data_IF_343487933274
#
_entry.id   IF_343487933274
#
_cell.length_a   1.000
_cell.length_b   1.000
_cell.length_c   1.000
_cell.angle_alpha   90.00
_cell.angle_beta   90.00
_cell.angle_gamma   90.00
#
_symmetry.space_group_name_H-M   'P 1'
#
loop_
_entity.id
_entity.type
_entity.pdbx_description
1 polymer ?
#
# COMPACT_ATOMS: atom_id res chain seq x y z
N UNK A 1 -48.15 -4.97 33.47
CA UNK A 1 -49.47 -5.26 32.96
C UNK A 1 -50.07 -4.46 32.13
N UNK A 2 -50.43 -2.72 32.32
CA UNK A 2 -50.85 -2.25 30.63
C UNK A 2 -49.44 -1.38 29.80
N UNK A 3 -48.11 -1.71 30.10
CA UNK A 3 -47.14 -1.45 29.66
C UNK A 3 -46.82 -2.59 28.88
N UNK A 4 -47.22 -3.59 29.16
CA UNK A 4 -46.96 -5.18 28.28
C UNK A 4 -47.92 -5.59 27.54
N UNK A 5 -48.94 -4.77 27.55
CA UNK A 5 -50.10 -4.66 26.42
C UNK A 5 -49.98 -3.95 25.42
N UNK A 6 -49.18 -2.73 25.64
CA UNK A 6 -49.27 -1.60 24.38
C UNK A 6 -47.62 -2.48 23.46
N UNK A 7 -47.06 -2.64 24.31
CA UNK A 7 -45.59 -3.25 23.40
C UNK A 7 -46.11 -5.02 22.78
N UNK A 8 -46.79 -5.55 22.86
CA UNK A 8 -47.71 -6.75 22.13
C UNK A 8 -48.16 -6.28 21.52
N UNK A 9 -48.38 -5.23 21.13
CA UNK A 9 -49.51 -4.39 20.07
C UNK A 9 -48.59 -3.88 19.01
N UNK A 10 -47.59 -4.14 19.61
CA UNK A 10 -46.78 -3.08 18.50
C UNK A 10 -46.29 -1.70 18.88
N UNK A 11 -47.08 -1.09 20.22
CA UNK A 11 -47.15 0.50 20.52
C UNK A 11 -45.64 0.30 22.09
N UNK A 12 -45.37 1.64 21.70
CA UNK A 12 -44.04 1.82 22.12
C UNK A 12 -43.67 3.38 23.08
N UNK A 13 -43.61 3.49 24.23
CA UNK A 13 -43.56 4.99 24.52
C UNK A 13 -42.06 5.37 24.61
N UNK A 14 -42.11 6.68 24.07
CA UNK A 14 -40.72 6.82 23.47
C UNK A 14 -40.41 7.88 25.69
N UNK A 15 -38.78 9.01 25.41
CA UNK A 15 -38.22 9.25 26.40
C UNK A 15 -39.12 10.59 26.72
N UNK A 16 -40.22 11.16 26.34
CA UNK A 16 -41.23 12.31 26.13
C UNK A 16 -42.53 11.59 26.24
N UNK A 17 -43.10 10.35 26.76
CA UNK A 17 -43.90 9.71 27.17
C UNK A 17 -44.99 9.75 25.45
N UNK A 18 -44.58 9.84 24.32
CA UNK A 18 -45.13 9.84 23.20
C UNK A 18 -45.37 8.39 22.65
N UNK A 19 -46.75 8.22 22.22
CA UNK A 19 -46.48 6.69 21.57
C UNK A 19 -45.84 6.60 20.45
N UNK A 20 -44.97 5.40 19.51
CA UNK A 20 -44.66 5.02 18.64
C UNK A 20 -44.60 3.81 18.11
N UNK A 21 -44.48 3.50 16.83
CA UNK A 21 -44.86 2.01 16.06
C UNK A 21 -43.65 1.28 16.22
N UNK A 22 -42.40 2.46 16.51
CA UNK A 22 -40.86 1.46 16.27
C UNK A 22 -40.64 1.85 18.08
N UNK A 23 -39.88 0.30 18.29
CA UNK A 23 -39.36 0.15 19.53
C UNK A 23 -38.14 1.53 19.82
N UNK A 24 -37.82 2.67 20.04
CA UNK A 24 -37.08 3.16 20.74
C UNK A 24 -35.68 2.87 20.95
N UNK A 25 -35.30 1.74 21.49
CA UNK A 25 -34.23 1.00 21.93
C UNK A 25 -33.56 0.43 20.48
N UNK A 26 -34.62 -0.34 19.91
CA UNK A 26 -33.90 -0.86 18.57
C UNK A 26 -33.97 0.26 17.47
N UNK A 27 -34.58 1.10 17.40
CA UNK A 27 -34.09 2.67 16.94
C UNK A 27 -33.17 3.05 16.96
N UNK A 28 -32.56 2.96 18.31
CA UNK A 28 -31.82 3.84 19.02
C UNK A 28 -30.21 3.04 18.17
N UNK A 29 -30.04 1.68 18.48
CA UNK A 29 -29.42 1.11 18.41
C UNK A 29 -28.91 0.66 16.77
N UNK A 30 -30.38 0.65 15.52
CA UNK A 30 -29.84 0.60 14.47
C UNK A 30 -29.25 1.55 13.89
N UNK A 31 -29.31 3.07 14.41
CA UNK A 31 -28.44 4.50 13.90
C UNK A 31 -27.21 4.20 14.53
N UNK A 32 -26.84 3.84 16.01
CA UNK A 32 -25.75 3.71 16.22
C UNK A 32 -24.89 2.76 15.29
N UNK A 33 -25.63 1.69 15.66
CA UNK A 33 -25.32 0.94 14.50
C UNK A 33 -24.59 1.08 12.64
N UNK A 34 -25.37 2.04 12.61
CA UNK A 34 -24.89 2.44 11.08
C UNK A 34 -24.20 3.57 11.03
N UNK A 35 -23.90 4.55 12.06
CA UNK A 35 -22.69 5.09 12.29
C UNK A 35 -21.42 4.64 12.54
N UNK A 36 -21.46 3.40 12.93
CA UNK A 36 -20.23 2.53 13.42
C UNK A 36 -20.24 2.11 11.93
N UNK A 37 -20.51 1.34 11.57
CA UNK A 37 -20.50 0.93 10.06
C UNK A 37 -19.82 1.58 8.89
N UNK A 38 -20.68 2.97 9.01
CA UNK A 38 -20.09 4.18 7.85
C UNK A 38 -18.58 4.30 8.45
N UNK A 39 -17.79 4.45 10.05
CA UNK A 39 -16.82 4.68 10.40
C UNK A 39 -15.83 4.01 10.07
N UNK A 40 -16.24 2.69 10.23
CA UNK A 40 -15.38 1.31 9.85
C UNK A 40 -15.50 1.70 8.11
N UNK A 41 -16.24 1.83 7.09
CA UNK A 41 -16.06 1.68 5.87
C UNK A 41 -15.02 2.99 5.42
N UNK A 42 -15.61 3.71 6.00
CA UNK A 42 -14.22 5.37 5.68
C UNK A 42 -12.94 5.02 6.56
N UNK A 43 -12.68 4.12 7.21
CA UNK A 43 -11.66 3.88 7.80
C UNK A 43 -11.06 2.81 6.97
N UNK A 44 -11.48 1.68 6.36
CA UNK A 44 -11.12 0.78 5.51
C UNK A 44 -10.66 1.82 4.07
N UNK A 45 -11.48 2.30 3.33
CA UNK A 45 -11.37 2.71 2.42
C UNK A 45 -9.93 3.77 2.63
N UNK A 46 -9.98 4.80 3.68
CA UNK A 46 -8.48 5.40 4.04
C UNK A 46 -7.09 4.38 4.24
N UNK A 47 -7.15 3.08 4.80
CA UNK A 47 -6.08 2.05 4.79
C UNK A 47 -5.67 1.90 3.38
N UNK A 48 -6.93 1.32 2.50
CA UNK A 48 -6.48 0.54 1.04
C UNK A 48 -5.75 1.90 0.46
N UNK A 49 -6.48 3.14 0.43
CA UNK A 49 -6.00 4.43 -0.27
C UNK A 49 -4.74 4.66 -0.23
N UNK A 50 -3.92 4.43 1.35
CA UNK A 50 -2.88 5.01 2.06
C UNK A 50 -1.88 3.49 1.73
N UNK A 51 -2.32 2.34 1.72
CA UNK A 51 -1.73 1.22 1.23
C UNK A 51 -1.26 1.03 -0.34
N UNK A 52 -2.39 2.02 -1.34
CA UNK A 52 -1.97 2.02 -2.78
C UNK A 52 -0.77 2.69 -2.51
N UNK A 53 -0.90 4.10 -2.22
CA UNK A 53 0.05 5.39 -2.48
C UNK A 53 1.44 4.67 -1.64
N UNK A 54 1.90 4.07 -1.03
CA UNK A 54 2.71 3.47 -0.13
C UNK A 54 3.19 2.58 -0.92
N UNK A 55 3.18 1.77 -1.62
CA UNK A 55 3.03 0.77 -2.93
C UNK A 55 3.42 1.29 -4.43
N UNK A 56 2.98 2.09 -4.89
CA UNK A 56 3.25 3.26 -5.76
C UNK A 56 4.63 4.24 -5.05
N UNK A 57 4.59 4.61 -4.45
CA UNK A 57 6.05 5.10 -3.74
C UNK A 57 7.29 3.98 -3.85
N UNK A 58 6.67 2.76 -3.69
CA UNK A 58 8.15 1.98 -3.27
C UNK A 58 8.16 1.39 -4.60
N UNK A 59 7.29 1.19 -5.38
CA UNK A 59 7.65 0.78 -6.72
C UNK A 59 8.65 2.14 -7.49
N UNK A 60 8.60 3.01 -7.31
CA UNK A 60 9.08 3.92 -8.17
C UNK A 60 10.61 4.02 -7.09
N UNK A 61 10.60 4.02 -5.99
CA UNK A 61 12.06 3.78 -5.36
C UNK A 61 12.61 2.83 -6.14
N UNK A 62 11.72 1.38 -5.93
CA UNK A 62 12.93 0.18 -6.84
C UNK A 62 13.07 0.34 -8.31
N UNK A 63 12.23 1.31 -9.00
CA UNK A 63 12.68 1.43 -10.57
C UNK A 63 13.84 2.12 -10.68
N UNK A 64 14.00 3.21 -9.71
CA UNK A 64 15.54 4.09 -9.73
C UNK A 64 16.75 3.47 -9.12
N UNK A 65 15.68 2.49 -8.09
CA UNK A 65 17.40 1.88 -7.79
C UNK A 65 17.92 0.89 -8.99
N UNK A 66 16.96 0.26 -9.66
CA UNK A 66 17.39 -0.25 -10.94
C UNK A 66 18.11 0.19 -11.82
N UNK A 67 17.68 1.51 -12.10
CA UNK A 67 18.46 2.17 -13.47
C UNK A 67 19.49 2.98 -12.76
N UNK A 68 19.60 3.02 -11.53
CA UNK A 68 21.22 3.36 -11.36
C UNK A 68 22.37 2.21 -11.74
N UNK A 69 21.72 0.88 -10.65
CA UNK A 69 22.33 -0.41 -11.08
C UNK A 69 22.93 -0.80 -12.34
N UNK A 70 21.64 -0.34 -13.59
CA UNK A 70 22.17 -0.48 -14.70
C UNK A 70 23.27 0.28 -14.90
N UNK A 71 23.18 1.39 -14.60
CA UNK A 71 24.15 2.40 -15.28
C UNK A 71 25.54 2.40 -14.64
N UNK A 72 25.65 1.66 -13.55
CA UNK A 72 26.53 1.45 -13.04
C UNK A 72 27.18 0.13 -13.50
N UNK A 73 26.46 -1.06 -13.70
CA UNK A 73 26.95 -2.18 -14.74
C UNK A 73 27.60 -1.89 -16.04
N UNK A 74 26.84 -0.47 -17.22
CA UNK A 74 27.40 -0.57 -17.99
C UNK A 74 28.51 0.20 -17.62
N UNK A 75 28.37 0.92 -16.92
CA UNK A 75 29.86 1.59 -16.69
C UNK A 75 31.18 0.92 -16.53
N UNK A 76 31.04 -0.14 -15.23
CA UNK A 76 31.65 -1.57 -15.43
C UNK A 76 32.30 -1.89 -16.26
N UNK A 77 31.21 -2.47 -17.68
CA UNK A 77 31.43 -3.23 -18.88
C UNK A 77 32.23 -2.44 -19.26
N UNK A 78 32.02 -1.57 -19.81
CA UNK A 78 33.01 -0.28 -20.52
C UNK A 78 34.60 -0.46 -20.12
N UNK A 79 34.92 0.03 -18.50
CA UNK A 79 35.65 -0.34 -18.05
C UNK A 79 36.58 -1.61 -18.20
N UNK A 80 35.83 -2.63 -18.03
CA UNK A 80 36.62 -3.78 -17.90
C UNK A 80 37.02 -4.26 -19.74
N UNK A 81 36.34 -3.74 -20.40
CA UNK A 81 36.85 -4.31 -22.19
C UNK A 81 37.45 -3.03 -22.29
N UNK A 82 37.83 -1.99 -21.86
CA UNK A 82 39.25 -1.08 -21.91
C UNK A 82 40.11 -1.78 -21.61
N UNK A 83 40.07 -2.34 -20.07
CA UNK A 83 41.25 -3.07 -19.05
C UNK A 83 41.91 -4.11 -20.39
N UNK A 84 40.64 -4.88 -20.88
CA UNK A 84 41.68 -6.07 -21.70
C UNK A 84 41.96 -5.54 -22.76
N UNK A 85 41.87 -4.77 -23.31
CA UNK A 85 42.12 -3.97 -24.60
C UNK A 85 43.65 -3.58 -24.50
N UNK A 86 44.25 -3.01 -23.19
CA UNK A 86 44.93 -2.53 -22.42
C UNK A 86 46.19 -3.67 -22.14
N UNK A 87 45.39 -4.36 -21.34
CA UNK A 87 46.12 -5.97 -21.22
C UNK A 87 46.90 -6.31 -22.60
N UNK A 88 45.80 -7.30 -23.41
CA UNK A 88 46.45 -7.18 -25.15
C UNK A 88 47.50 -6.29 -25.51
N UNK A 89 47.15 -5.34 -25.47
CA UNK A 89 48.18 -3.99 -26.06
C UNK A 89 50.07 -4.70 -25.49
N UNK A 90 50.07 -4.84 -23.72
CA UNK A 90 51.20 -5.07 -23.43
C UNK A 90 51.53 -6.26 -24.00
N UNK A 91 50.82 -7.30 -23.56
CA UNK A 91 51.08 -8.54 -23.76
C UNK A 91 51.85 -8.63 -25.63
N UNK A 92 51.16 -8.36 -26.56
CA UNK A 92 51.76 -7.90 -27.71
C UNK A 92 52.88 -7.57 -27.63
N UNK A 93 52.94 -6.13 -26.88
CA UNK A 93 54.55 -5.31 -26.32
C UNK A 93 55.23 -6.15 -26.05
N UNK A 94 55.47 -7.50 -24.83
CA UNK A 94 55.78 -8.20 -24.86
C UNK A 94 56.66 -9.49 -24.72
N UNK A 95 55.87 -9.27 -25.59
CA UNK A 95 56.38 -10.60 -27.35
C UNK A 95 56.97 -10.70 -28.22
N UNK A 96 56.73 -9.26 -28.51
CA UNK A 96 57.53 -8.44 -29.85
C UNK A 96 58.95 -8.27 -29.01
N UNK A 97 59.10 -8.02 -27.51
CA UNK A 97 60.33 -7.37 -26.64
C UNK A 97 60.89 -8.73 -26.47
N UNK A 98 60.39 -9.80 -26.31
CA UNK A 98 60.85 -11.40 -25.83
C UNK A 98 61.68 -12.21 -27.46
N UNK A 99 60.90 -12.03 -28.84
CA UNK A 99 61.43 -12.15 -30.38
C UNK A 99 62.63 -11.58 -30.38
N UNK A 100 62.47 -10.36 -29.99
CA UNK A 100 63.87 -9.64 -30.72
C UNK A 100 65.06 -9.83 -30.05
N UNK A 101 65.18 -10.63 -29.17
CA UNK A 101 66.33 -11.29 -28.00
C UNK A 101 67.01 -12.19 -28.86
#
# INVERSE_FOLDING_TARGET
MAKDSLSDAGLHFDELNKLRILDPDVSQQTTELKDECREFAIGARNLLKSIAKQREAQQQQLQALIAEKKMQLERYRIEYEALCKVEAEQNEFIDQFILQK
#
